data_IF_987523521708
#
_entry.id   IF_987523521708
#
_cell.length_a   1.000
_cell.length_b   1.000
_cell.length_c   1.000
_cell.angle_alpha   90.00
_cell.angle_beta   90.00
_cell.angle_gamma   90.00
#
_symmetry.space_group_name_H-M   'P 1'
#
loop_
_entity.id
_entity.type
_entity.pdbx_description
1 polymer ?
#
# COMPACT_ATOMS: atom_id res chain seq x y z
N UNK A 1 -8.18 -1.42 8.34
CA UNK A 1 -9.07 -0.18 8.21
C UNK A 1 -8.32 1.40 7.48
N UNK A 2 -8.90 1.80 6.30
CA UNK A 2 -8.32 2.62 5.87
C UNK A 2 -9.34 4.42 5.66
N UNK A 3 -8.96 5.58 5.63
CA UNK A 3 -9.93 6.79 5.97
C UNK A 3 -10.34 7.11 5.25
N UNK A 4 -11.43 7.95 4.62
CA UNK A 4 -12.02 8.92 3.76
C UNK A 4 -10.82 10.01 3.31
N UNK A 5 -10.01 10.21 4.65
CA UNK A 5 -9.42 11.53 4.43
C UNK A 5 -7.84 10.87 5.56
N UNK A 6 -6.90 11.48 4.87
CA UNK A 6 -5.60 11.37 5.27
C UNK A 6 -5.39 12.44 6.15
N UNK A 7 -6.33 13.60 6.02
CA UNK A 7 -5.67 14.94 7.26
C UNK A 7 -6.28 14.40 8.14
N UNK A 8 -7.40 13.89 8.11
CA UNK A 8 -8.36 13.33 9.61
C UNK A 8 -7.41 12.01 10.36
N UNK A 9 -6.77 11.66 9.40
CA UNK A 9 -6.07 10.41 10.01
C UNK A 9 -5.17 11.33 10.95
N UNK A 10 -3.93 11.92 10.26
CA UNK A 10 -2.74 12.85 10.98
C UNK A 10 -3.56 13.60 12.16
N UNK A 11 -4.79 14.07 11.97
CA UNK A 11 -5.06 14.69 13.02
C UNK A 11 -5.57 14.06 14.47
N UNK A 12 -6.12 12.96 14.00
CA UNK A 12 -6.59 11.82 14.94
C UNK A 12 -5.60 11.11 15.87
N UNK A 13 -4.59 10.72 14.84
CA UNK A 13 -3.11 10.48 15.41
C UNK A 13 -2.43 11.14 16.25
N UNK A 14 -2.62 12.47 16.46
CA UNK A 14 -2.00 13.18 17.44
C UNK A 14 -2.73 13.98 18.26
N UNK A 15 -4.03 13.84 17.98
CA UNK A 15 -4.82 14.27 19.45
C UNK A 15 -5.16 13.56 20.11
N UNK A 16 -4.87 12.07 20.15
CA UNK A 16 -4.28 11.01 20.93
C UNK A 16 -3.17 11.28 21.70
N UNK A 17 -1.67 12.41 21.26
CA UNK A 17 -1.20 12.14 21.93
C UNK A 17 -0.62 13.87 22.55
N UNK A 18 -1.37 14.57 22.70
CA UNK A 18 -1.75 16.02 23.07
C UNK A 18 -0.69 16.96 22.79
N UNK A 19 -0.71 16.76 21.21
CA UNK A 19 0.39 17.75 20.34
C UNK A 19 -0.35 19.14 20.34
N UNK A 20 0.05 20.21 20.68
CA UNK A 20 -0.38 21.22 20.15
C UNK A 20 -0.41 21.58 18.47
N UNK A 21 -1.22 22.20 18.07
CA UNK A 21 -1.02 22.36 16.42
C UNK A 21 -0.29 22.64 16.05
N UNK A 22 0.60 23.85 16.63
CA UNK A 22 1.64 24.52 16.31
C UNK A 22 2.91 23.26 16.37
N UNK A 23 2.97 22.89 17.28
CA UNK A 23 4.12 21.49 17.21
C UNK A 23 3.46 20.74 16.00
N UNK A 24 2.81 20.42 15.65
CA UNK A 24 2.44 19.49 14.73
C UNK A 24 3.25 20.19 13.34
N UNK A 25 2.55 21.39 13.14
CA UNK A 25 2.47 22.14 11.78
C UNK A 25 4.19 21.96 11.81
N UNK A 26 5.33 22.94 12.97
CA UNK A 26 6.76 22.72 12.93
C UNK A 26 7.67 21.00 12.41
N UNK A 27 6.40 19.88 13.04
CA UNK A 27 6.71 18.93 12.67
C UNK A 27 6.86 18.21 10.88
N UNK A 28 5.70 18.81 10.50
CA UNK A 28 5.27 18.82 9.14
C UNK A 28 6.31 19.54 8.05
N UNK A 29 6.55 20.65 8.68
CA UNK A 29 7.21 21.96 8.15
C UNK A 29 8.89 21.21 8.00
N UNK A 30 9.09 20.31 8.90
CA UNK A 30 10.77 20.09 9.21
C UNK A 30 10.78 18.91 9.13
N UNK A 31 9.75 17.96 8.24
CA UNK A 31 10.04 16.61 8.13
C UNK A 31 10.21 15.79 8.89
N UNK A 32 9.82 15.50 10.36
CA UNK A 32 10.06 14.95 11.71
C UNK A 32 8.82 14.67 11.63
N UNK A 33 7.71 14.27 11.58
CA UNK A 33 6.38 13.66 11.43
C UNK A 33 6.59 12.19 12.34
N UNK A 34 6.65 11.91 13.30
CA UNK A 34 6.85 10.71 13.85
C UNK A 34 5.97 9.54 13.89
N UNK A 35 5.28 10.01 12.84
CA UNK A 35 4.07 8.69 12.03
C UNK A 35 4.79 8.02 11.63
N UNK A 36 3.72 7.01 11.47
CA UNK A 36 4.20 5.56 10.34
C UNK A 36 4.03 6.11 8.63
N UNK A 37 5.14 6.75 8.03
CA UNK A 37 4.76 6.76 7.09
C UNK A 37 3.95 5.90 6.12
N UNK A 38 4.64 4.46 6.62
CA UNK A 38 3.81 3.28 6.02
C UNK A 38 2.57 3.19 6.58
N UNK A 39 1.70 3.95 6.87
CA UNK A 39 0.26 3.93 7.17
C UNK A 39 0.04 4.59 6.48
N UNK A 40 0.50 5.97 6.17
CA UNK A 40 0.10 7.29 5.13
C UNK A 40 0.04 7.07 4.31
N UNK A 41 0.83 6.54 3.80
CA UNK A 41 1.20 5.93 2.07
C UNK A 41 -0.26 4.88 1.80
N UNK A 42 0.05 3.93 2.56
CA UNK A 42 -1.19 3.12 2.46
C UNK A 42 -2.46 3.65 2.28
N UNK A 43 -2.72 4.72 3.24
CA UNK A 43 -4.03 5.25 3.04
C UNK A 43 -4.17 6.17 1.92
N UNK A 44 -3.23 6.90 1.36
CA UNK A 44 -3.30 7.92 -0.01
C UNK A 44 -3.50 7.08 -0.55
N UNK A 45 -3.05 5.52 -1.00
CA UNK A 45 -3.22 4.64 -1.86
C UNK A 45 -4.60 4.56 -2.00
N UNK A 46 -5.23 3.63 -0.90
CA UNK A 46 -6.60 3.73 -0.70
C UNK A 46 -7.43 4.26 -0.99
N UNK A 47 -7.60 5.60 -0.82
CA UNK A 47 -8.44 7.03 -1.29
C UNK A 47 -8.19 6.75 -2.73
N UNK A 48 -6.85 6.42 -3.66
CA UNK A 48 -6.75 6.74 -5.08
C UNK A 48 -7.30 5.99 -5.56
N UNK A 49 -7.29 4.16 -4.76
CA UNK A 49 -7.76 3.14 -5.85
C UNK A 49 -9.47 3.72 -5.61
N UNK A 50 -10.21 3.76 -4.36
CA UNK A 50 -11.70 3.98 -4.30
C UNK A 50 -11.83 5.00 -4.97
N UNK A 51 -11.28 6.48 -5.34
CA UNK A 51 -11.96 7.17 -6.43
C UNK A 51 -12.18 6.46 -7.80
N UNK A 52 -10.88 5.68 -7.66
CA UNK A 52 -11.09 5.17 -9.09
C UNK A 52 -12.06 4.20 -9.40
N UNK A 53 -13.09 3.96 -8.67
CA UNK A 53 -14.09 2.92 -8.15
C UNK A 53 -13.50 1.49 -7.92
N UNK A 54 -12.33 1.43 -7.47
CA UNK A 54 -11.76 0.15 -7.11
C UNK A 54 -12.38 -0.58 -5.89
N UNK A 55 -12.63 -1.61 -5.49
CA UNK A 55 -13.16 -2.69 -4.19
C UNK A 55 -11.70 -2.53 -3.75
N UNK A 56 -11.94 -2.39 -2.61
CA UNK A 56 -10.35 -2.66 -1.84
C UNK A 56 -10.34 -4.14 -1.72
N UNK A 57 -9.44 -5.14 -2.05
CA UNK A 57 -9.22 -6.06 -1.20
C UNK A 57 -7.58 -6.52 -0.57
N UNK A 58 -7.57 -7.19 0.56
CA UNK A 58 -6.52 -7.08 1.00
C UNK A 58 -5.94 -8.65 1.33
N UNK A 59 -4.86 -8.94 1.10
CA UNK A 59 -4.45 -10.92 1.98
C UNK A 59 -3.56 -10.57 3.16
N UNK A 60 -3.64 -11.60 4.09
CA UNK A 60 -3.09 -11.99 5.39
C UNK A 60 -2.99 -13.44 5.46
N UNK A 61 -2.01 -13.89 5.90
CA UNK A 61 -1.22 -15.25 6.13
C UNK A 61 -0.65 -14.76 7.38
N UNK A 62 -1.33 -15.21 8.53
CA UNK A 62 -0.95 -15.35 9.97
C UNK A 62 -0.38 -16.88 10.10
N UNK A 63 0.92 -16.19 10.81
CA UNK A 63 1.54 -17.48 11.35
C UNK A 63 1.87 -17.62 12.62
N UNK A 64 0.50 -18.99 13.69
CA UNK A 64 0.70 -18.65 14.89
C UNK A 64 1.54 -18.86 15.90
N UNK A 65 2.69 -20.16 14.92
CA UNK A 65 3.70 -20.36 16.05
C UNK A 65 4.72 -18.93 15.64
N UNK A 66 4.81 -18.23 14.80
CA UNK A 66 5.82 -17.15 14.90
C UNK A 66 5.30 -15.87 15.27
N UNK A 67 3.23 -15.33 15.29
CA UNK A 67 3.15 -14.39 15.95
C UNK A 67 3.09 -13.51 15.22
N UNK A 68 3.12 -13.42 13.90
CA UNK A 68 3.24 -13.00 13.04
C UNK A 68 2.45 -12.99 11.18
N UNK A 69 2.22 -12.41 10.46
CA UNK A 69 2.06 -12.53 9.42
C UNK A 69 3.37 -13.00 8.59
N UNK A 70 3.19 -14.18 7.63
CA UNK A 70 4.24 -14.28 6.94
C UNK A 70 4.43 -13.94 5.47
N UNK A 71 2.57 -13.87 4.94
CA UNK A 71 2.56 -12.95 3.89
C UNK A 71 1.57 -12.00 4.22
N UNK A 72 1.42 -10.68 3.74
CA UNK A 72 0.79 -9.70 3.83
C UNK A 72 0.57 -8.93 2.63
N UNK A 73 -0.16 -8.39 1.97
CA UNK A 73 -0.02 -7.81 0.71
C UNK A 73 -1.45 -6.81 0.86
N UNK A 74 -0.90 -5.47 0.58
CA UNK A 74 -1.57 -4.36 1.08
C UNK A 74 -2.88 -4.41 0.18
N UNK A 75 -3.02 -4.24 -1.13
CA UNK A 75 -4.25 -4.16 -2.12
C UNK A 75 -4.12 -5.74 -2.62
N UNK A 76 -5.35 -6.16 -3.59
CA UNK A 76 -5.40 -7.31 -4.27
C UNK A 76 -6.59 -6.59 -5.23
N UNK A 77 -5.68 -6.36 -6.58
CA UNK A 77 -6.71 -5.38 -7.47
C UNK A 77 -7.01 -6.87 -8.53
N UNK A 78 -8.21 -7.19 -9.48
CA UNK A 78 -8.53 -8.03 -10.05
C UNK A 78 -9.01 -6.88 -11.17
N UNK A 79 -8.87 -8.10 -12.15
CA UNK A 79 -9.95 -7.56 -13.78
C UNK A 79 -11.08 -8.87 -13.48
N UNK A 80 -12.11 -7.74 -13.83
CA UNK A 80 -13.15 -8.00 -14.04
C UNK A 80 -13.59 -8.91 -15.21
N UNK A 81 -12.44 -8.91 -16.09
CA UNK A 81 -12.93 -9.87 -17.05
C UNK A 81 -13.27 -11.47 -17.01
N UNK A 82 -14.52 -11.45 -17.72
CA UNK A 82 -15.75 -12.72 -17.28
C UNK A 82 -14.86 -13.83 -17.43
N UNK A 83 -14.14 -14.06 -18.04
CA UNK A 83 -13.22 -15.50 -18.78
C UNK A 83 -12.07 -15.88 -18.19
N UNK A 84 -11.51 -14.66 -17.88
CA UNK A 84 -9.94 -15.38 -16.51
C UNK A 84 -9.49 -14.23 -15.58
N UNK A 85 -10.30 -14.71 -14.58
CA UNK A 85 -9.85 -13.76 -13.34
C UNK A 85 -8.61 -14.15 -12.55
N UNK A 86 -7.85 -13.21 -12.69
CA UNK A 86 -6.46 -12.84 -12.36
C UNK A 86 -6.74 -11.86 -11.36
N UNK A 87 -5.35 -11.70 -10.86
CA UNK A 87 -5.05 -10.97 -9.54
C UNK A 87 -3.96 -10.52 -9.57
N UNK A 88 -3.49 -8.95 -9.25
CA UNK A 88 -2.84 -8.26 -9.41
C UNK A 88 -2.34 -7.77 -8.02
N UNK A 89 -1.52 -8.41 -7.09
CA UNK A 89 -0.69 -7.69 -5.77
C UNK A 89 -0.62 -6.29 -5.79
N UNK A 90 -1.05 -6.05 -5.21
CA UNK A 90 -0.33 -4.40 -4.55
C UNK A 90 0.33 -4.34 -3.67
N UNK A 91 2.06 -3.61 -3.30
CA UNK A 91 2.37 -2.92 -2.10
C UNK A 91 2.53 -1.90 -1.90
N UNK A 92 2.65 -0.99 -0.84
CA UNK A 92 2.66 0.10 -1.05
C UNK A 92 4.00 0.18 0.11
N UNK A 93 5.25 0.95 -0.54
CA UNK A 93 6.52 1.05 0.67
C UNK A 93 6.49 2.66 0.48
N UNK A 94 6.85 3.10 1.66
CA UNK A 94 7.23 4.19 2.32
C UNK A 94 8.80 4.54 1.57
N UNK A 95 9.50 3.92 2.06
CA UNK A 95 10.76 4.05 2.23
C UNK A 95 12.01 3.82 0.80
N UNK A 96 12.78 3.74 0.76
CA UNK A 96 13.34 3.70 -0.53
C UNK A 96 14.06 2.03 -0.41
N UNK A 97 14.44 1.60 0.85
CA UNK A 97 15.26 0.45 1.43
C UNK A 97 13.69 -0.32 1.66
N UNK A 98 13.36 -1.08 1.17
CA UNK A 98 12.27 -2.10 1.30
C UNK A 98 12.90 -3.66 0.62
N UNK A 99 11.33 -4.14 1.56
CA UNK A 99 11.45 -6.44 0.52
C UNK A 99 10.75 -6.08 0.37
N UNK A 100 10.42 -7.67 -0.57
CA UNK A 100 9.75 -7.68 -1.15
C UNK A 100 9.68 -9.40 -1.01
N UNK A 101 9.53 -9.60 -0.03
CA UNK A 101 9.61 -11.04 0.66
C UNK A 101 8.35 -11.77 0.55
N UNK A 102 7.03 -10.95 0.96
CA UNK A 102 5.71 -10.99 0.94
C UNK A 102 4.97 -11.33 -0.45
N UNK A 103 5.40 -10.10 -1.35
CA UNK A 103 4.97 -10.50 -2.87
C UNK A 103 5.48 -11.83 -3.34
N UNK A 104 7.04 -11.99 -3.02
CA UNK A 104 7.40 -13.30 -3.84
C UNK A 104 6.59 -14.54 -2.73
N UNK A 105 6.51 -14.70 -1.75
CA UNK A 105 5.86 -15.50 -1.31
C UNK A 105 4.34 -15.52 -1.64
N UNK A 106 3.72 -14.80 -1.73
CA UNK A 106 2.58 -14.81 -2.49
C UNK A 106 1.67 -15.04 -4.05
N UNK A 107 3.08 -14.64 -4.69
CA UNK A 107 3.41 -15.64 -6.05
C UNK A 107 3.35 -16.69 -6.32
N UNK A 108 4.45 -17.27 -5.61
CA UNK A 108 4.62 -18.71 -5.41
C UNK A 108 3.15 -20.22 -4.45
N UNK A 109 2.56 -18.91 -3.63
CA UNK A 109 1.64 -19.56 -2.99
C UNK A 109 0.05 -19.98 -4.18
N UNK A 110 -0.48 -18.57 -4.92
CA UNK A 110 -1.31 -18.21 -6.00
C UNK A 110 -1.08 -19.20 -7.42
N UNK A 111 0.24 -18.56 -7.64
CA UNK A 111 0.74 -19.29 -8.85
C UNK A 111 0.32 -18.53 -10.13
N UNK A 112 -0.58 -19.65 -11.05
CA UNK A 112 -0.97 -18.73 -12.34
C UNK A 112 -1.66 -17.75 -12.16
N UNK A 113 -3.01 -17.85 -11.08
CA UNK A 113 -3.76 -16.37 -11.39
C UNK A 113 -3.12 -15.63 -11.24
N UNK A 114 -2.05 -15.17 -10.57
CA UNK A 114 -1.17 -13.63 -10.85
C UNK A 114 -0.39 -13.48 -11.68
N UNK A 115 -0.69 -12.19 -12.51
CA UNK A 115 -0.50 -11.88 -14.22
C UNK A 115 0.63 -10.78 -13.53
N UNK A 116 0.07 -9.98 -13.01
CA UNK A 116 1.45 -8.75 -13.02
C UNK A 116 1.52 -8.31 -11.20
N UNK A 117 2.44 -7.67 -10.64
CA UNK A 117 2.50 -7.21 -9.39
C UNK A 117 2.73 -6.08 -9.51
N UNK A 118 2.24 -4.89 -8.61
CA UNK A 118 2.55 -3.70 -8.32
C UNK A 118 3.59 -3.40 -7.24
N UNK A 119 4.41 -2.45 -7.00
CA UNK A 119 4.87 -2.22 -6.09
C UNK A 119 5.05 -0.82 -6.18
N UNK A 120 4.09 0.38 -5.40
CA UNK A 120 4.43 1.92 -4.78
C UNK A 120 5.43 2.11 -4.23
N UNK A 121 6.10 3.05 -4.57
CA UNK A 121 7.38 3.13 -3.92
C UNK A 121 7.98 4.83 -4.37
N UNK A 122 8.22 5.73 -3.48
CA UNK A 122 9.05 6.76 -3.96
C UNK A 122 10.05 7.11 -4.58
N UNK A 123 10.29 5.96 -5.49
CA UNK A 123 11.40 5.87 -6.79
C UNK A 123 10.85 6.23 -7.60
N UNK A 124 11.44 6.20 -8.80
CA UNK A 124 11.19 5.96 -10.32
C UNK A 124 10.71 5.07 -10.73
N UNK A 125 9.50 5.55 -11.50
CA UNK A 125 8.99 4.12 -12.59
C UNK A 125 10.31 3.16 -12.89
N UNK A 126 9.55 2.20 -12.83
CA UNK A 126 10.65 0.53 -13.59
C UNK A 126 9.55 -0.64 -13.48
N UNK A 127 10.57 -1.27 -14.32
CA UNK A 127 9.94 -2.74 -14.87
C UNK A 127 10.95 -4.02 -14.50
N UNK A 128 10.25 -4.85 -13.45
CA UNK A 128 11.54 -6.30 -13.00
C UNK A 128 10.85 -7.37 -13.51
N UNK A 129 10.89 -7.72 -14.79
CA UNK A 129 9.79 -9.12 -15.43
C UNK A 129 8.35 -8.61 -15.11
N UNK A 130 7.86 -9.11 -14.12
CA UNK A 130 6.16 -9.01 -13.91
C UNK A 130 5.94 -8.20 -12.57
N UNK A 131 6.95 -7.66 -12.31
CA UNK A 131 6.40 -6.54 -10.91
C UNK A 131 6.83 -5.13 -11.62
N UNK A 132 6.16 -4.59 -11.73
CA UNK A 132 5.74 -2.96 -11.89
C UNK A 132 5.96 -2.22 -10.82
N UNK A 133 6.80 -1.33 -10.74
CA UNK A 133 7.05 -0.41 -9.47
C UNK A 133 6.72 1.10 -10.29
N UNK A 134 6.22 1.88 -9.50
CA UNK A 134 5.53 3.12 -9.78
C UNK A 134 5.63 3.82 -8.16
N UNK A 135 6.07 5.10 -8.89
CA UNK A 135 5.61 6.43 -7.77
C UNK A 135 3.90 6.45 -7.57
N UNK A 136 3.97 7.11 -6.33
CA UNK A 136 1.97 7.42 -5.92
C UNK A 136 1.64 7.69 -6.65
N UNK A 137 2.23 8.91 -7.68
CA UNK A 137 1.24 10.03 -8.65
C UNK A 137 0.86 9.11 -9.81
N UNK A 138 1.31 8.20 -10.40
CA UNK A 138 1.20 6.76 -11.47
C UNK A 138 0.04 6.23 -10.85
N UNK A 139 -1.05 5.80 -9.95
CA UNK A 139 -1.24 4.95 -9.46
C UNK A 139 -2.90 5.23 -10.42
N UNK A 140 -2.60 5.94 -10.94
CA UNK A 140 -4.15 6.29 -12.08
C UNK A 140 -3.64 5.97 -12.85
N UNK A 141 -2.53 5.40 -13.19
CA UNK A 141 -2.76 5.27 -14.62
C UNK A 141 -2.42 3.32 -14.87
N UNK A 142 -2.89 2.71 -13.39
CA UNK A 142 -2.54 1.64 -13.49
C UNK A 142 -3.79 0.80 -14.69
N UNK A 143 -3.41 0.47 -15.72
CA UNK A 143 -4.57 -0.58 -17.19
C UNK A 143 -3.76 -1.59 -16.67
N UNK A 144 -4.46 -2.93 -16.41
CA UNK A 144 -4.13 -4.54 -16.67
C UNK A 144 -5.35 -5.13 -16.86
#
# INVERSE_FOLDING_TARGET
>A
CYMGDTGLLVSLAFSENEISSQQLYRSIMNGKLSLNEGMLYENVISQMLTVQGRKLYFYTQYNMEKHRNDIEIDFLLSNESKTNFKIHPLEVKSSKNYTTSSLIAFKKKIGSKVEKSFIVHPKAFSIEGETIKIPPYMIFCLNY
#
